data_IF_833908208656
#
_entry.id   IF_833908208656
#
_cell.length_a   1.000
_cell.length_b   1.000
_cell.length_c   1.000
_cell.angle_alpha   90.00
_cell.angle_beta   90.00
_cell.angle_gamma   90.00
#
_symmetry.space_group_name_H-M   'P 1'
#
loop_
_entity.id
_entity.type
_entity.pdbx_description
1 polymer ?
#
# COMPACT_ATOMS: atom_id res chain seq x y z
N UNK A 1 32.94 52.42 -16.16
CA UNK A 1 31.86 51.59 -16.85
C UNK A 1 31.80 50.28 -16.45
N UNK A 2 31.25 49.87 -15.64
CA UNK A 2 30.46 48.50 -14.83
C UNK A 2 29.88 47.77 -15.90
N UNK A 3 30.18 46.20 -16.10
CA UNK A 3 29.06 45.03 -16.53
C UNK A 3 28.04 44.72 -15.71
N UNK A 4 26.76 44.43 -15.91
CA UNK A 4 26.10 44.06 -15.06
C UNK A 4 26.45 42.46 -15.16
N UNK A 5 26.22 41.42 -14.06
CA UNK A 5 26.77 40.25 -13.85
C UNK A 5 24.96 39.60 -14.33
N UNK A 6 24.99 39.33 -15.23
CA UNK A 6 23.61 38.33 -15.37
C UNK A 6 24.03 36.98 -14.26
N UNK A 7 23.23 37.35 -12.79
CA UNK A 7 23.20 35.84 -12.58
C UNK A 7 21.72 35.17 -12.24
N UNK A 8 21.27 34.56 -13.61
CA UNK A 8 19.93 34.05 -13.36
C UNK A 8 20.49 32.61 -13.89
N UNK A 9 21.37 32.19 -13.15
CA UNK A 9 21.21 30.26 -13.19
C UNK A 9 20.47 29.70 -12.72
N UNK A 10 19.31 29.41 -13.72
CA UNK A 10 18.01 28.59 -13.72
C UNK A 10 19.07 27.21 -13.45
N UNK A 11 18.58 26.64 -12.44
CA UNK A 11 19.18 25.48 -11.86
C UNK A 11 18.03 24.41 -12.25
N UNK A 12 18.18 24.43 -13.63
CA UNK A 12 17.38 23.40 -14.31
C UNK A 12 17.43 22.46 -13.63
N UNK A 13 16.68 21.60 -12.57
CA UNK A 13 16.58 20.14 -12.36
C UNK A 13 16.37 19.21 -13.52
N UNK A 14 17.43 18.54 -13.57
CA UNK A 14 17.69 17.30 -15.05
C UNK A 14 16.56 16.10 -14.54
N UNK A 15 15.26 16.40 -14.50
CA UNK A 15 14.40 15.17 -13.91
C UNK A 15 15.23 14.07 -15.32
N UNK A 16 16.31 13.47 -14.94
CA UNK A 16 16.20 12.35 -15.95
C UNK A 16 15.46 11.01 -15.84
N UNK A 17 14.60 11.02 -16.89
CA UNK A 17 13.52 9.52 -16.62
C UNK A 17 14.45 8.80 -16.10
N UNK A 18 13.64 8.00 -15.17
CA UNK A 18 13.69 6.68 -14.84
C UNK A 18 13.11 5.59 -16.40
N UNK A 19 14.07 5.41 -16.96
CA UNK A 19 13.54 4.54 -17.83
C UNK A 19 13.33 3.15 -17.33
N UNK A 20 12.23 2.90 -16.27
CA UNK A 20 12.02 1.58 -15.58
C UNK A 20 11.57 0.77 -17.21
N UNK A 21 12.02 -0.77 -16.99
CA UNK A 21 11.84 -1.35 -17.85
C UNK A 21 10.44 -1.52 -17.95
N UNK A 22 9.57 -0.89 -19.15
CA UNK A 22 8.26 -1.59 -19.27
C UNK A 22 8.43 -2.69 -19.11
N UNK A 23 7.24 -3.30 -18.16
CA UNK A 23 6.82 -4.79 -17.96
C UNK A 23 6.01 -5.31 -18.76
N UNK A 24 6.27 -5.83 -20.33
CA UNK A 24 5.71 -5.88 -21.36
C UNK A 24 4.47 -6.96 -20.40
N UNK A 25 3.10 -5.87 -21.11
CA UNK A 25 1.71 -6.52 -20.96
C UNK A 25 1.94 -8.04 -21.59
N UNK A 26 1.51 -8.87 -20.86
CA UNK A 26 1.25 -10.35 -21.55
C UNK A 26 0.40 -10.41 -22.56
N UNK A 27 0.91 -10.64 -24.15
CA UNK A 27 0.20 -10.38 -25.41
C UNK A 27 0.46 -9.44 -26.37
N UNK A 28 2.04 -9.19 -25.73
CA UNK A 28 2.14 -7.80 -27.36
C UNK A 28 3.28 -8.56 -27.94
N UNK A 29 2.69 -9.46 -28.73
CA UNK A 29 3.62 -10.43 -30.30
C UNK A 29 4.73 -10.15 -30.40
N UNK A 30 5.93 -10.15 -30.15
CA UNK A 30 7.51 -9.97 -30.78
C UNK A 30 8.06 -10.60 -30.23
N UNK A 31 9.05 -11.84 -30.69
CA UNK A 31 10.01 -12.44 -30.14
C UNK A 31 9.74 -14.01 -29.69
N UNK A 32 10.15 -14.29 -30.66
CA UNK A 32 10.17 -16.14 -30.54
C UNK A 32 11.12 -16.42 -29.08
N UNK A 33 10.12 -16.67 -28.03
CA UNK A 33 10.40 -17.64 -26.70
C UNK A 33 9.64 -18.68 -26.78
N UNK A 34 10.20 -20.24 -26.27
CA UNK A 34 9.74 -20.96 -26.27
C UNK A 34 7.98 -20.66 -25.04
N UNK A 35 6.94 -21.13 -25.91
CA UNK A 35 5.68 -21.22 -25.54
C UNK A 35 5.41 -22.35 -24.06
N UNK A 36 5.87 -21.46 -22.80
CA UNK A 36 6.13 -22.26 -21.73
C UNK A 36 4.94 -22.38 -21.39
N UNK A 37 4.79 -24.16 -21.68
CA UNK A 37 3.29 -24.80 -21.95
C UNK A 37 2.21 -23.86 -20.26
N UNK A 38 1.63 -23.34 -20.72
CA UNK A 38 0.81 -23.26 -19.55
C UNK A 38 0.32 -23.88 -18.72
N UNK A 39 1.33 -24.44 -17.46
CA UNK A 39 0.76 -25.55 -16.31
C UNK A 39 -0.02 -25.20 -16.16
N UNK A 40 -1.36 -26.27 -16.19
CA UNK A 40 -2.38 -25.61 -15.89
C UNK A 40 -2.93 -26.29 -14.33
N UNK A 41 -2.38 -25.91 -13.16
CA UNK A 41 -2.30 -25.83 -11.98
C UNK A 41 -3.85 -26.18 -11.72
N UNK A 42 -4.21 -27.13 -11.76
CA UNK A 42 -5.50 -27.74 -11.44
C UNK A 42 -5.64 -26.99 -9.52
N UNK A 43 -6.54 -26.04 -9.42
CA UNK A 43 -7.28 -26.30 -8.15
C UNK A 43 -8.04 -27.10 -7.56
N UNK A 44 -7.32 -27.30 -6.11
CA UNK A 44 -8.01 -28.39 -5.76
C UNK A 44 -9.52 -28.06 -5.57
N UNK A 45 -10.87 -29.03 -5.68
CA UNK A 45 -11.95 -27.99 -4.99
C UNK A 45 -12.15 -28.26 -3.70
N UNK A 46 -13.15 -27.55 -3.38
CA UNK A 46 -13.36 -27.51 -1.70
C UNK A 46 -13.81 -28.18 -1.05
N UNK A 47 -13.93 -28.48 -0.13
CA UNK A 47 -14.93 -29.62 0.73
C UNK A 47 -15.80 -28.76 1.18
N UNK A 48 -17.10 -29.74 1.06
CA UNK A 48 -18.04 -29.09 1.55
C UNK A 48 -18.85 -29.48 2.91
N UNK A 49 -17.92 -30.66 3.73
CA UNK A 49 -18.42 -31.39 4.78
C UNK A 49 -18.25 -30.21 5.79
N UNK A 50 -19.72 -29.97 6.64
CA UNK A 50 -19.68 -28.95 7.51
C UNK A 50 -18.98 -29.65 8.65
N UNK A 51 -18.86 -30.69 8.81
CA UNK A 51 -18.49 -31.46 10.76
C UNK A 51 -16.87 -31.21 10.47
N UNK A 52 -16.41 -31.73 9.22
CA UNK A 52 -15.02 -31.27 9.34
C UNK A 52 -14.23 -30.13 9.28
N UNK A 53 -14.97 -28.52 8.22
CA UNK A 53 -15.21 -27.63 8.52
C UNK A 53 -14.88 -27.29 9.74
N UNK A 54 -15.72 -27.29 10.63
CA UNK A 54 -16.00 -26.66 12.28
C UNK A 54 -14.60 -27.72 13.11
N UNK A 55 -14.20 -28.62 12.57
CA UNK A 55 -13.67 -29.46 13.67
C UNK A 55 -11.75 -29.11 12.90
N UNK A 56 -11.64 -28.69 11.65
CA UNK A 56 -10.30 -28.81 11.55
C UNK A 56 -10.19 -27.80 10.02
N UNK A 57 -8.59 -27.11 10.47
CA UNK A 57 -8.63 -25.82 9.26
C UNK A 57 -7.98 -26.64 8.46
N UNK A 58 -9.22 -26.78 7.17
CA UNK A 58 -9.16 -27.24 6.21
C UNK A 58 -7.98 -26.40 4.98
N UNK A 59 -7.39 -27.02 4.24
CA UNK A 59 -5.95 -26.67 3.21
C UNK A 59 -5.34 -25.85 3.99
N UNK A 60 -4.78 -26.22 5.28
CA UNK A 60 -3.47 -25.57 5.93
C UNK A 60 -2.25 -26.09 5.78
N UNK A 61 -2.58 -27.74 5.34
CA UNK A 61 -1.43 -28.56 4.79
C UNK A 61 -1.50 -28.41 3.76
N UNK A 62 0.26 -27.91 3.60
CA UNK A 62 0.52 -27.56 1.81
C UNK A 62 1.20 -29.62 1.42
N UNK A 63 1.83 -29.98 2.91
CA UNK A 63 2.90 -31.18 2.14
C UNK A 63 1.67 -32.65 1.85
N UNK A 64 2.46 -33.28 0.65
CA UNK A 64 1.81 -34.96 0.03
C UNK A 64 1.36 -35.52 1.39
N UNK A 65 2.20 -35.68 2.47
CA UNK A 65 1.65 -36.49 3.72
C UNK A 65 1.80 -35.30 4.76
N UNK A 66 0.70 -36.17 5.90
CA UNK A 66 0.57 -34.78 6.61
C UNK A 66 -1.13 -34.44 6.87
N UNK A 67 -1.80 -34.83 8.05
CA UNK A 67 -3.12 -34.16 8.49
C UNK A 67 -3.22 -32.57 8.17
N UNK A 68 -4.42 -32.30 7.99
CA UNK A 68 -4.78 -30.59 8.14
C UNK A 68 -5.02 -30.88 9.82
N UNK A 69 -4.44 -29.23 10.82
CA UNK A 69 -4.63 -29.11 11.94
C UNK A 69 -5.77 -28.99 12.43
N UNK A 70 -6.58 -30.13 13.64
CA UNK A 70 -7.15 -29.87 14.35
C UNK A 70 -7.52 -28.49 15.06
N UNK A 71 -8.90 -27.70 14.95
CA UNK A 71 -9.02 -26.36 16.03
C UNK A 71 -8.98 -26.64 17.54
N UNK A 72 -8.56 -25.55 18.31
CA UNK A 72 -8.16 -25.79 19.69
C UNK A 72 -9.59 -25.26 20.62
N UNK A 73 -9.86 -25.48 21.59
CA UNK A 73 -10.65 -24.36 22.19
C UNK A 73 -10.26 -22.90 22.37
N UNK A 74 -11.18 -22.09 22.50
CA UNK A 74 -10.65 -20.40 22.43
C UNK A 74 -9.40 -20.44 23.88
N UNK A 75 -9.84 -20.88 24.79
CA UNK A 75 -8.62 -20.26 25.57
C UNK A 75 -7.48 -20.80 25.93
N UNK A 76 -6.99 -21.46 24.25
CA UNK A 76 -5.32 -22.09 24.16
C UNK A 76 -5.08 -21.09 23.41
N UNK A 77 -5.44 -20.41 22.47
CA UNK A 77 -5.27 -19.31 21.57
C UNK A 77 -5.10 -17.61 22.54
N UNK A 78 -4.11 -17.14 21.98
CA UNK A 78 -3.84 -15.71 23.13
C UNK A 78 -4.73 -15.04 22.74
N UNK A 79 -4.99 -14.40 23.48
CA UNK A 79 -5.65 -13.24 23.98
C UNK A 79 -6.02 -12.21 23.42
N UNK A 80 -5.00 -11.83 22.41
CA UNK A 80 -4.76 -10.58 21.39
C UNK A 80 -5.17 -10.75 20.15
N UNK A 81 -5.63 -12.25 19.34
CA UNK A 81 -6.39 -12.62 18.80
C UNK A 81 -7.47 -12.26 18.77
N UNK A 82 -8.37 -12.66 19.96
CA UNK A 82 -9.83 -11.68 20.02
C UNK A 82 -10.13 -10.16 20.10
N UNK A 83 -8.76 -9.50 19.97
CA UNK A 83 -8.58 -7.75 20.07
C UNK A 83 -8.02 -7.35 18.87
N UNK A 84 -8.30 -8.01 17.73
CA UNK A 84 -8.08 -7.74 16.63
C UNK A 84 -9.52 -7.87 15.96
N UNK A 85 -9.13 -6.32 15.15
CA UNK A 85 -10.34 -5.46 14.57
C UNK A 85 -10.55 -6.26 13.26
N UNK A 86 -11.71 -7.19 12.54
CA UNK A 86 -11.91 -7.98 11.57
C UNK A 86 -13.13 -7.59 10.94
N UNK A 87 -13.39 -5.91 11.25
CA UNK A 87 -14.27 -5.16 10.44
C UNK A 87 -14.09 -4.34 9.42
N UNK A 88 -14.27 -3.07 8.54
CA UNK A 88 -14.22 -2.62 7.58
C UNK A 88 -12.27 -1.66 8.43
N UNK A 89 -11.49 -1.90 7.25
CA UNK A 89 -10.28 -1.39 7.61
C UNK A 89 -10.55 0.10 8.45
N UNK A 90 -10.19 0.52 9.48
CA UNK A 90 -9.78 1.43 10.03
C UNK A 90 -9.23 2.72 9.38
N UNK A 91 -10.41 3.73 9.29
CA UNK A 91 -9.74 5.19 8.40
C UNK A 91 -8.89 5.86 9.53
N UNK A 92 -7.78 6.56 8.74
CA UNK A 92 -6.91 7.39 9.20
C UNK A 92 -7.48 8.54 10.60
N UNK A 93 -9.36 9.16 10.22
CA UNK A 93 -9.69 9.52 10.65
C UNK A 93 -9.70 9.11 12.29
N UNK A 94 -10.43 7.74 12.09
CA UNK A 94 -10.65 6.95 13.25
C UNK A 94 -9.32 6.29 14.56
N UNK A 95 -8.56 6.68 13.81
CA UNK A 95 -6.87 6.49 14.38
C UNK A 95 -6.22 7.71 15.34
N UNK A 96 -5.65 7.36 16.20
CA UNK A 96 -5.06 8.50 17.19
C UNK A 96 -4.01 9.37 16.12
N UNK A 97 -3.85 10.07 16.28
CA UNK A 97 -2.24 10.90 15.48
C UNK A 97 -1.36 10.51 16.36
N UNK A 98 -1.19 10.24 17.69
CA UNK A 98 0.67 9.81 17.80
C UNK A 98 0.88 8.36 17.30
N UNK A 99 -0.02 7.53 16.73
CA UNK A 99 0.22 6.18 17.34
C UNK A 99 0.92 6.16 15.28
N UNK A 100 1.83 5.04 15.26
CA UNK A 100 2.70 4.99 14.09
C UNK A 100 1.60 4.27 12.94
N UNK A 101 0.45 4.06 12.61
CA UNK A 101 -0.75 3.28 12.22
C UNK A 101 -1.22 4.58 11.39
N UNK A 102 -1.43 5.59 12.19
CA UNK A 102 -2.15 6.64 12.03
C UNK A 102 -1.75 7.24 10.95
N UNK A 103 -0.20 7.18 10.19
CA UNK A 103 0.59 7.98 9.32
C UNK A 103 0.91 6.66 8.55
N UNK A 104 1.09 5.85 8.98
CA UNK A 104 0.84 4.91 7.52
C UNK A 104 -0.47 5.03 6.64
N UNK A 105 -2.05 4.71 7.64
CA UNK A 105 -2.69 5.22 6.83
C UNK A 105 -3.19 6.64 5.73
N UNK A 106 -2.47 7.98 6.86
CA UNK A 106 -2.54 8.56 6.12
C UNK A 106 -1.72 8.97 4.87
N UNK A 107 -0.82 8.65 4.58
CA UNK A 107 0.54 8.24 3.77
C UNK A 107 -0.34 7.61 2.71
N UNK A 108 -1.18 6.15 2.62
CA UNK A 108 -1.65 5.27 1.68
C UNK A 108 -2.76 6.44 1.40
N UNK A 109 -3.98 7.02 1.80
CA UNK A 109 -4.74 7.81 1.81
C UNK A 109 -4.56 8.96 0.41
N UNK A 110 -3.01 9.80 1.02
CA UNK A 110 -2.51 10.97 0.33
C UNK A 110 -2.10 10.30 -1.60
N UNK A 111 -1.13 8.75 -1.17
CA UNK A 111 -0.87 7.93 -2.65
C UNK A 111 -2.29 7.87 -3.43
N UNK A 112 -3.25 7.35 -3.08
CA UNK A 112 -4.41 7.09 -3.55
C UNK A 112 -5.20 8.35 -4.24
N UNK A 113 -5.29 9.43 -3.46
CA UNK A 113 -5.35 10.85 -3.94
C UNK A 113 -4.58 10.95 -5.12
N UNK A 114 -3.48 11.17 -5.21
CA UNK A 114 -2.25 11.65 -5.99
C UNK A 114 -2.63 10.86 -7.30
N UNK A 115 -2.56 9.47 -7.47
CA UNK A 115 -2.93 8.53 -8.13
C UNK A 115 -4.22 8.83 -8.93
N UNK A 116 -5.03 9.00 -8.27
CA UNK A 116 -6.57 9.40 -8.90
C UNK A 116 -6.34 11.39 -9.69
N UNK A 117 -5.65 11.71 -9.02
CA UNK A 117 -5.28 13.29 -9.46
C UNK A 117 -4.63 12.84 -10.93
N UNK A 118 -3.32 12.81 -11.21
CA UNK A 118 -2.61 11.62 -12.33
C UNK A 118 -3.39 11.15 -13.46
N UNK A 119 -4.56 10.52 -13.37
CA UNK A 119 -5.54 10.13 -13.67
C UNK A 119 -6.54 11.15 -14.58
N UNK A 120 -6.60 12.63 -14.24
CA UNK A 120 -7.35 13.32 -14.62
C UNK A 120 -8.75 13.54 -14.30
N UNK A 121 -8.91 12.46 -12.88
CA UNK A 121 -10.04 12.95 -11.91
C UNK A 121 -10.03 14.00 -11.42
N UNK A 122 -10.82 15.18 -11.18
CA UNK A 122 -10.99 16.18 -11.10
C UNK A 122 -10.83 16.34 -9.03
N UNK A 123 -10.45 17.78 -9.00
CA UNK A 123 -10.00 17.99 -7.97
C UNK A 123 -8.77 17.58 -6.98
N UNK A 124 -7.57 17.59 -6.69
CA UNK A 124 -6.75 17.37 -5.77
C UNK A 124 -7.50 17.97 -4.68
N UNK A 125 -8.20 17.49 -3.76
CA UNK A 125 -8.24 18.05 -2.26
C UNK A 125 -6.97 17.29 -1.79
N UNK A 126 -5.78 18.05 -1.14
CA UNK A 126 -4.63 17.85 0.05
C UNK A 126 -6.00 16.74 0.93
N UNK A 127 -5.69 15.72 1.46
CA UNK A 127 -5.99 15.30 2.65
C UNK A 127 -6.26 15.91 3.80
N UNK A 128 -6.96 16.53 4.71
CA UNK A 128 -7.13 17.51 5.56
C UNK A 128 -6.01 17.28 6.51
N UNK A 129 -4.46 18.14 6.17
CA UNK A 129 -3.74 17.61 7.62
C UNK A 129 -4.73 17.68 8.63
N UNK A 130 -4.43 16.78 9.51
CA UNK A 130 -4.59 17.58 10.88
C UNK A 130 -3.60 18.69 11.30
N UNK A 131 -3.94 19.53 12.02
CA UNK A 131 -3.77 20.82 12.41
C UNK A 131 -2.30 20.38 13.12
N UNK A 132 -1.62 20.26 12.38
CA UNK A 132 0.31 19.88 12.83
C UNK A 132 0.33 21.49 12.76
N UNK A 133 0.39 21.83 14.14
CA UNK A 133 1.21 23.57 13.87
C UNK A 133 2.44 23.12 13.78
N UNK A 134 2.46 23.45 12.27
CA UNK A 134 3.49 23.62 11.25
C UNK A 134 4.66 24.79 12.51
N UNK A 135 5.35 24.25 13.33
CA UNK A 135 6.38 24.53 13.78
C UNK A 135 7.01 24.74 12.57
N UNK A 136 7.16 25.77 12.06
CA UNK A 136 8.40 25.96 11.06
C UNK A 136 9.56 26.20 12.05
N UNK A 137 10.52 25.46 11.81
CA UNK A 137 11.62 26.14 12.44
C UNK A 137 12.42 27.50 11.64
N UNK A 138 12.40 27.85 10.84
CA UNK A 138 11.97 29.19 10.54
C UNK A 138 11.39 30.10 10.92
N UNK A 139 11.53 30.96 11.59
CA UNK A 139 11.20 32.30 12.38
C UNK A 139 10.45 32.90 11.23
N UNK A 140 8.85 33.15 11.29
CA UNK A 140 8.13 34.20 10.70
C UNK A 140 8.69 35.43 10.85
N UNK A 141 9.19 35.85 9.77
CA UNK A 141 9.93 37.54 9.92
C UNK A 141 8.09 37.89 9.77
N UNK A 142 8.12 38.63 11.05
CA UNK A 142 6.94 39.36 12.16
C UNK A 142 7.45 40.65 10.86
N UNK A 143 6.94 40.99 9.98
CA UNK A 143 6.90 42.32 9.23
C UNK A 143 6.52 43.38 10.21
N UNK A 144 7.52 43.94 10.98
CA UNK A 144 6.91 45.32 11.80
C UNK A 144 6.16 46.13 11.29
N UNK A 145 4.90 46.89 11.50
CA UNK A 145 4.35 48.17 11.12
C UNK A 145 5.44 49.28 11.88
#
# INVERSE_FOLDING_TARGET
>A
MLRPILICSRRTFVTTPRNFAKKKLIGSDSGRGTKMAKVVVETPKPIRDTELLVTRCCGLNKYVEGEDPVLKPDEEYPDWLWTIHTGKPKTFLDMDPDTKEYWYALKLANRVQRNKAKKGIRFYTPPKMHELSFLSRLPLKHANQ
#
